data_IF_087231696491
#
_entry.id   IF_087231696491
#
_cell.length_a   1.000
_cell.length_b   1.000
_cell.length_c   1.000
_cell.angle_alpha   90.00
_cell.angle_beta   90.00
_cell.angle_gamma   90.00
#
_symmetry.space_group_name_H-M   'P 1'
#
loop_
_entity.id
_entity.type
_entity.pdbx_description
1 polymer ?
#
# COMPACT_ATOMS: atom_id res chain seq x y z
N UNK A 1 14.78 19.06 10.15
CA UNK A 1 13.58 18.54 8.90
C UNK A 1 14.68 17.22 8.38
N UNK A 2 13.36 16.76 8.37
CA UNK A 2 13.97 14.72 7.95
C UNK A 2 13.39 14.77 6.76
N UNK A 3 14.48 13.81 6.22
CA UNK A 3 14.14 13.55 4.22
C UNK A 3 13.65 12.17 4.38
N UNK A 4 12.79 12.18 4.18
CA UNK A 4 11.29 11.35 3.83
C UNK A 4 11.36 10.58 2.55
N UNK A 5 12.20 11.01 1.69
CA UNK A 5 12.41 10.22 0.15
C UNK A 5 13.78 9.49 0.40
N UNK A 6 14.62 9.82 1.10
CA UNK A 6 15.72 9.26 1.42
C UNK A 6 16.05 8.17 2.92
N UNK A 7 15.18 7.21 2.72
CA UNK A 7 14.98 6.29 3.85
C UNK A 7 16.35 6.21 5.10
N UNK A 8 17.17 5.58 4.24
CA UNK A 8 19.01 5.52 4.95
C UNK A 8 19.30 7.03 5.65
N UNK A 9 18.86 8.23 4.69
CA UNK A 9 19.44 9.44 5.31
C UNK A 9 17.92 9.61 6.34
N UNK A 10 16.98 9.63 6.37
CA UNK A 10 16.58 9.52 7.35
C UNK A 10 16.20 8.98 8.70
N UNK A 11 16.38 7.84 8.29
CA UNK A 11 16.84 7.25 9.82
C UNK A 11 18.67 7.80 10.28
N UNK A 12 19.73 8.40 9.59
CA UNK A 12 20.33 8.16 10.47
C UNK A 12 20.20 9.88 10.85
N UNK A 13 19.07 10.89 10.41
CA UNK A 13 18.84 11.77 11.25
C UNK A 13 18.36 11.84 11.99
N UNK A 14 17.48 10.78 12.59
CA UNK A 14 16.23 10.52 13.29
C UNK A 14 17.00 10.17 14.69
N UNK A 15 18.09 9.32 14.39
CA UNK A 15 19.60 9.22 15.09
C UNK A 15 19.97 10.43 16.08
N UNK A 16 20.66 10.99 14.94
CA UNK A 16 21.37 12.13 15.50
C UNK A 16 20.82 12.71 16.60
N UNK A 17 19.57 13.08 16.00
CA UNK A 17 18.65 13.76 16.36
C UNK A 17 18.16 13.33 18.35
N UNK A 18 17.91 11.88 18.73
CA UNK A 18 18.02 11.30 19.80
C UNK A 18 19.15 11.72 20.77
N UNK A 19 20.05 11.80 20.16
CA UNK A 19 21.61 12.13 20.74
C UNK A 19 21.01 12.99 21.85
N UNK A 20 20.91 14.19 21.44
CA UNK A 20 20.10 15.14 22.29
C UNK A 20 18.85 15.00 22.71
N UNK A 21 18.26 14.47 22.20
CA UNK A 21 16.48 14.36 22.47
C UNK A 21 16.35 12.76 22.70
N UNK A 22 16.38 12.46 23.61
CA UNK A 22 16.27 10.92 24.00
C UNK A 22 14.25 10.13 23.85
N UNK A 23 14.00 9.81 22.17
CA UNK A 23 12.84 9.19 22.15
C UNK A 23 12.39 7.91 22.89
N UNK A 24 11.10 8.00 23.19
CA UNK A 24 10.50 6.62 23.68
C UNK A 24 9.82 5.35 22.77
N UNK A 25 9.05 6.77 21.51
CA UNK A 25 8.41 6.20 20.38
C UNK A 25 8.57 7.04 19.48
N UNK A 26 8.67 6.44 18.14
CA UNK A 26 8.42 6.73 16.69
C UNK A 26 7.19 6.62 15.70
N UNK A 27 6.45 7.04 15.99
CA UNK A 27 5.17 6.67 15.23
C UNK A 27 5.15 7.76 14.06
N UNK A 28 5.18 6.78 12.32
CA UNK A 28 4.27 7.43 10.51
C UNK A 28 3.03 7.45 11.43
N UNK A 29 2.72 8.46 10.88
CA UNK A 29 1.31 9.36 10.95
C UNK A 29 0.96 9.08 9.42
N UNK A 30 1.39 8.75 8.69
CA UNK A 30 0.95 8.48 7.27
C UNK A 30 1.88 7.28 7.03
N UNK A 31 0.78 6.59 5.17
CA UNK A 31 1.53 5.65 5.31
C UNK A 31 3.35 5.87 4.10
N UNK A 32 3.42 7.15 4.12
CA UNK A 32 4.85 7.53 3.30
C UNK A 32 5.80 7.43 4.55
N UNK A 33 5.51 7.83 5.61
CA UNK A 33 6.48 7.66 6.96
C UNK A 33 6.50 6.66 7.94
N UNK A 34 5.54 5.53 7.60
CA UNK A 34 5.59 4.21 8.35
C UNK A 34 6.82 3.16 8.28
N UNK A 35 7.82 3.32 7.32
CA UNK A 35 8.51 2.65 7.33
C UNK A 35 9.98 3.16 7.39
N UNK A 36 10.03 4.63 7.58
CA UNK A 36 11.24 5.39 7.82
C UNK A 36 10.63 4.86 9.46
N UNK A 37 9.84 5.25 10.22
CA UNK A 37 9.43 4.99 11.57
C UNK A 37 9.62 3.49 12.07
N UNK A 38 9.52 2.33 11.25
CA UNK A 38 10.16 1.21 11.87
C UNK A 38 11.49 1.01 12.09
N UNK A 39 12.01 1.57 10.44
CA UNK A 39 13.33 1.84 10.55
C UNK A 39 14.39 2.67 11.57
N UNK A 40 13.84 3.67 11.92
CA UNK A 40 14.42 4.55 12.40
C UNK A 40 14.00 3.84 14.80
N UNK A 41 12.84 3.36 14.59
CA UNK A 41 12.52 2.62 16.14
C UNK A 41 13.95 1.29 16.13
N UNK A 42 13.66 0.62 15.51
CA UNK A 42 14.44 -0.70 15.13
C UNK A 42 16.22 -0.08 15.53
N UNK A 43 16.70 0.90 14.77
CA UNK A 43 18.28 1.28 15.37
C UNK A 43 18.34 2.09 16.02
N UNK A 44 17.79 2.41 16.50
CA UNK A 44 17.36 3.24 17.99
C UNK A 44 16.87 1.72 19.36
N UNK A 45 16.68 0.98 19.05
CA UNK A 45 16.39 -0.32 20.19
C UNK A 45 14.86 0.09 20.81
N UNK A 46 13.75 1.18 20.48
CA UNK A 46 12.46 0.94 20.33
C UNK A 46 11.40 0.04 20.04
N UNK A 47 10.63 -0.11 20.77
CA UNK A 47 9.67 -0.88 20.20
C UNK A 47 9.14 -0.71 18.88
N UNK A 48 8.96 -1.43 18.24
CA UNK A 48 8.45 -1.51 16.47
C UNK A 48 7.76 -2.49 15.66
N UNK A 49 7.31 -2.26 15.00
CA UNK A 49 7.11 -3.59 14.09
C UNK A 49 8.41 -3.99 13.22
N UNK A 50 8.59 -4.98 12.63
CA UNK A 50 9.68 -5.65 11.95
C UNK A 50 9.85 -4.74 10.37
N UNK A 51 10.64 -3.87 10.07
CA UNK A 51 10.35 -2.88 8.97
C UNK A 51 10.40 -3.80 8.11
N UNK A 52 10.43 -5.35 7.19
CA UNK A 52 10.23 -5.52 6.38
C UNK A 52 8.53 -6.05 6.42
N UNK A 53 7.99 -6.52 7.83
CA UNK A 53 6.79 -6.56 7.51
C UNK A 53 5.95 -5.03 7.05
N UNK A 54 6.33 -3.71 7.47
CA UNK A 54 5.80 -2.62 7.28
C UNK A 54 6.08 -1.98 5.99
N UNK A 55 7.23 -2.94 5.16
CA UNK A 55 7.54 -2.40 3.74
C UNK A 55 6.46 -3.32 2.79
N UNK A 56 6.35 -4.58 3.55
CA UNK A 56 5.17 -5.36 2.51
C UNK A 56 4.00 -4.49 2.17
N UNK A 57 3.37 -3.68 3.77
CA UNK A 57 2.22 -3.36 3.61
C UNK A 57 1.96 -2.46 2.83
N UNK A 58 2.76 -1.12 2.57
CA UNK A 58 2.66 0.01 1.58
C UNK A 58 2.86 -0.27 -0.26
N UNK A 59 2.65 -1.71 -0.46
CA UNK A 59 2.69 -2.05 -1.48
C UNK A 59 1.59 -3.22 -1.70
N UNK A 60 0.64 -2.81 -2.18
CA UNK A 60 -0.45 -3.87 -2.36
C UNK A 60 -0.38 -5.11 -3.04
N UNK A 61 0.20 -5.14 -4.17
CA UNK A 61 0.33 -6.40 -4.23
C UNK A 61 1.15 -7.35 -3.44
N UNK A 62 2.52 -6.60 -2.94
CA UNK A 62 3.33 -7.90 -2.10
C UNK A 62 2.31 -8.00 -1.07
N UNK A 63 1.64 -7.03 -0.45
CA UNK A 63 0.48 -7.25 0.45
C UNK A 63 -0.41 -8.48 0.40
N UNK A 64 -0.87 -8.65 -0.75
CA UNK A 64 -1.72 -9.11 -1.18
C UNK A 64 -1.06 -10.98 -1.08
N UNK A 65 0.61 -10.74 -1.60
CA UNK A 65 1.06 -11.99 -1.25
C UNK A 65 1.61 -12.59 -0.43
N UNK A 66 1.95 -11.41 0.32
CA UNK A 66 1.98 -12.10 1.78
C UNK A 66 0.79 -13.02 2.26
N UNK A 67 -0.33 -12.29 2.55
CA UNK A 67 -1.43 -12.54 2.99
C UNK A 67 -1.97 -13.93 2.27
N UNK A 68 -2.09 -14.10 1.08
CA UNK A 68 -2.40 -15.49 -0.14
C UNK A 68 -1.13 -16.62 0.72
N UNK A 69 0.00 -16.12 1.00
CA UNK A 69 1.20 -17.61 1.34
C UNK A 69 0.75 -17.62 3.04
N UNK A 70 0.49 -16.87 3.64
CA UNK A 70 -0.11 -17.52 4.93
C UNK A 70 -1.85 -17.98 5.37
N UNK A 71 -2.37 -18.63 3.58
CA UNK A 71 -3.07 -19.40 3.99
C UNK A 71 -4.90 -18.33 3.76
N UNK A 72 -4.58 -17.18 4.05
CA UNK A 72 -5.83 -16.05 4.18
C UNK A 72 -6.23 -16.31 3.12
N UNK A 73 -7.85 -16.22 3.28
CA UNK A 73 -8.89 -16.18 2.10
C UNK A 73 -8.63 -14.47 1.59
N UNK A 74 -7.89 -14.40 -0.31
CA UNK A 74 -8.28 -13.72 -0.67
C UNK A 74 -8.84 -13.45 -1.91
N UNK A 75 -9.29 -12.63 -2.88
CA UNK A 75 -9.56 -12.28 -3.72
C UNK A 75 -8.12 -12.91 -4.88
N UNK A 76 -8.99 -13.33 -6.02
CA UNK A 76 -7.79 -13.59 -6.99
C UNK A 76 -7.28 -11.95 -7.93
N UNK A 77 -6.25 -11.77 -7.41
CA UNK A 77 -5.55 -11.08 -7.91
C UNK A 77 -4.25 -11.27 -9.22
N UNK A 78 -4.11 -10.05 -9.84
CA UNK A 78 -3.13 -10.38 -10.53
C UNK A 78 -2.45 -8.84 -11.42
N UNK A 79 -0.93 -8.70 -11.72
CA UNK A 79 -0.23 -7.67 -11.79
C UNK A 79 -0.60 -7.56 -13.39
N UNK A 80 -0.56 -6.44 -13.98
CA UNK A 80 -0.32 -6.04 -14.80
C UNK A 80 0.14 -4.57 -15.09
N UNK A 81 1.14 -4.55 -16.50
CA UNK A 81 2.04 -3.39 -16.40
C UNK A 81 1.20 -2.47 -17.30
N UNK A 82 1.83 -1.45 -17.29
CA UNK A 82 1.15 -0.35 -17.74
C UNK A 82 1.26 -0.22 -19.51
N UNK A 83 2.49 -0.70 -19.81
CA UNK A 83 2.25 -0.44 -21.21
C UNK A 83 1.94 -2.18 -21.73
N UNK A 84 1.59 -3.35 -21.00
CA UNK A 84 0.73 -4.22 -21.50
C UNK A 84 -0.79 -3.86 -22.88
N UNK A 85 -1.27 -4.58 -23.16
CA UNK A 85 -2.13 -4.66 -24.66
C UNK A 85 -3.76 -4.37 -23.18
N UNK A 86 -4.51 -3.56 -23.22
CA UNK A 86 -5.49 -3.67 -22.41
C UNK A 86 -6.81 -4.49 -22.99
N UNK A 87 -7.06 -4.84 -24.19
CA UNK A 87 -8.57 -5.28 -24.31
C UNK A 87 -7.77 -6.63 -24.51
N UNK A 88 -6.67 -7.30 -24.47
CA UNK A 88 -6.07 -8.37 -24.59
C UNK A 88 -6.53 -8.79 -22.90
N UNK A 89 -5.56 -7.91 -21.29
CA UNK A 89 -6.37 -7.97 -20.50
C UNK A 89 -7.73 -7.98 -20.05
N UNK A 90 -8.00 -6.80 -20.70
CA UNK A 90 -9.19 -6.67 -20.26
C UNK A 90 -10.44 -8.27 -20.93
N UNK A 91 -9.79 -9.27 -22.06
CA UNK A 91 -10.58 -10.58 -21.58
C UNK A 91 -10.18 -11.39 -20.78
N UNK A 92 -9.21 -11.30 -20.53
CA UNK A 92 -8.36 -12.57 -19.73
C UNK A 92 -9.29 -12.12 -17.95
N UNK A 93 -9.36 -11.02 -17.41
CA UNK A 93 -10.24 -10.58 -16.32
C UNK A 93 -11.76 -11.34 -16.08
N UNK A 94 -11.74 -11.37 -14.90
CA UNK A 94 -13.27 -12.05 -13.87
C UNK A 94 -14.11 -10.89 -13.72
N UNK A 95 -14.86 -10.79 -14.42
CA UNK A 95 -15.65 -10.02 -13.41
C UNK A 95 -16.89 -9.77 -12.66
N UNK A 96 -17.11 -8.92 -11.87
CA UNK A 96 -16.60 -7.40 -11.42
C UNK A 96 -15.58 -7.65 -10.66
N UNK A 97 -14.24 -6.55 -11.34
CA UNK A 97 -13.59 -6.62 -10.78
C UNK A 97 -12.26 -5.14 -10.12
N UNK A 98 -11.78 -4.58 -9.65
CA UNK A 98 -11.40 -3.53 -9.11
C UNK A 98 -9.57 -3.21 -9.74
N UNK A 99 -9.31 -2.33 -10.58
CA UNK A 99 -8.15 -2.09 -10.68
C UNK A 99 -7.87 -0.37 -10.19
N UNK A 100 -6.37 -1.14 -9.40
CA UNK A 100 -5.74 0.24 -8.80
C UNK A 100 -3.96 0.03 -8.56
N UNK A 101 -3.20 1.41 -8.54
CA UNK A 101 -2.38 1.48 -8.27
C UNK A 101 -1.82 0.87 -7.33
N UNK A 102 -0.38 0.55 -7.28
CA UNK A 102 0.36 -0.16 -6.25
C UNK A 102 0.49 0.37 -4.99
N UNK A 103 1.08 1.40 -4.92
CA UNK A 103 1.44 2.64 -3.68
C UNK A 103 0.70 3.77 -3.78
N UNK A 104 -0.34 4.23 -4.54
CA UNK A 104 -1.25 5.10 -4.11
C UNK A 104 -1.82 5.46 -3.18
N UNK A 105 -2.36 6.13 -2.30
CA UNK A 105 -3.70 6.02 -1.00
C UNK A 105 -4.38 6.88 -1.43
N UNK A 106 -5.57 7.35 -0.50
CA UNK A 106 -6.61 8.38 -0.48
C UNK A 106 -7.35 7.83 -1.66
N UNK A 107 -7.35 6.34 -2.27
CA UNK A 107 -8.53 5.54 -2.92
C UNK A 107 -8.38 6.41 -4.42
N UNK A 108 -6.98 6.92 -4.92
CA UNK A 108 -6.47 7.92 -6.16
C UNK A 108 -6.37 6.54 -7.10
N UNK A 109 -7.18 6.80 -8.24
CA UNK A 109 -7.01 5.87 -9.11
C UNK A 109 -7.47 3.83 -8.99
N UNK A 110 -8.24 4.19 -7.65
CA UNK A 110 -9.18 2.66 -7.48
C UNK A 110 -10.48 2.68 -8.33
N UNK A 111 -10.39 1.79 -9.36
CA UNK A 111 -11.26 2.01 -10.27
C UNK A 111 -12.30 0.41 -10.44
N UNK A 112 -13.29 0.37 -10.31
CA UNK A 112 -14.10 -1.00 -10.11
C UNK A 112 -14.51 -0.99 -11.83
N UNK A 113 -14.47 -1.92 -12.43
CA UNK A 113 -14.61 -2.52 -13.66
C UNK A 113 -15.79 -3.78 -13.80
N UNK A 114 -17.16 -3.50 -14.20
CA UNK A 114 -18.45 -4.43 -14.45
C UNK A 114 -17.83 -5.12 -15.61
N UNK A 115 -17.26 -4.70 -16.67
CA UNK A 115 -17.03 -5.74 -17.98
C UNK A 115 -16.11 -4.96 -18.48
N UNK A 116 -15.66 -5.33 -19.93
CA UNK A 116 -14.52 -5.34 -20.81
C UNK A 116 -14.09 -3.91 -20.97
N UNK A 117 -15.39 -3.48 -21.35
CA UNK A 117 -15.18 -1.52 -21.94
C UNK A 117 -14.43 -0.52 -20.65
N UNK A 118 -15.64 -0.93 -19.41
CA UNK A 118 -15.44 -0.63 -18.59
C UNK A 118 -13.79 -0.49 -17.66
N UNK A 119 -12.98 -1.82 -18.37
CA UNK A 119 -11.70 -2.40 -18.08
C UNK A 119 -10.84 -1.74 -18.50
N UNK A 120 -10.57 -1.24 -19.47
CA UNK A 120 -9.98 -0.52 -20.47
C UNK A 120 -10.21 0.79 -20.34
N UNK A 121 -11.28 1.58 -19.89
CA UNK A 121 -11.21 2.70 -19.39
C UNK A 121 -10.31 3.15 -18.24
N UNK A 122 -10.98 2.23 -17.38
CA UNK A 122 -10.07 2.16 -16.00
C UNK A 122 -8.50 2.13 -16.12
N UNK A 123 -8.18 0.98 -17.06
CA UNK A 123 -6.63 0.62 -17.22
C UNK A 123 -6.10 2.40 -18.05
N UNK A 124 -6.89 2.46 -18.70
CA UNK A 124 -5.92 4.32 -19.44
C UNK A 124 -6.30 5.10 -18.55
N UNK A 125 -7.40 5.37 -17.20
CA UNK A 125 -7.10 6.42 -17.12
C UNK A 125 -6.04 6.20 -15.48
N UNK A 126 -5.69 5.02 -14.75
CA UNK A 126 -5.18 4.59 -14.17
C UNK A 126 -3.43 5.01 -14.66
N UNK A 127 -3.35 4.65 -16.16
CA UNK A 127 -2.23 4.76 -17.05
C UNK A 127 -1.43 6.09 -16.98
N UNK A 128 -2.68 6.98 -17.05
CA UNK A 128 -2.47 8.19 -16.68
C UNK A 128 -2.13 8.67 -15.61
N UNK A 129 -2.84 8.31 -14.58
CA UNK A 129 -2.14 8.71 -13.13
C UNK A 129 -0.89 7.75 -12.72
N UNK A 130 -0.06 7.33 -13.03
CA UNK A 130 0.67 6.59 -12.91
C UNK A 130 2.05 6.97 -13.81
N UNK A 131 1.96 7.64 -14.86
CA UNK A 131 2.98 8.75 -15.59
C UNK A 131 2.85 9.94 -15.00
N UNK A 132 1.98 10.96 -13.92
CA UNK A 132 2.31 11.41 -13.38
C UNK A 132 3.61 12.36 -12.70
N UNK A 133 4.68 13.01 -12.88
CA UNK A 133 5.98 13.23 -11.78
C UNK A 133 6.40 12.55 -11.09
N UNK A 134 4.98 12.79 -9.67
CA UNK A 134 5.03 12.55 -8.75
C UNK A 134 5.00 10.92 -8.09
N UNK A 135 4.37 10.19 -9.47
CA UNK A 135 4.15 8.77 -8.64
C UNK A 135 5.06 8.17 -9.97
N UNK A 136 5.77 8.60 -11.07
CA UNK A 136 7.24 7.83 -11.58
C UNK A 136 8.02 8.02 -10.69
N UNK A 137 8.34 8.91 -9.64
CA UNK A 137 9.38 8.67 -8.82
C UNK A 137 9.30 7.56 -8.09
N UNK A 138 8.05 7.22 -7.99
CA UNK A 138 8.09 5.84 -7.04
C UNK A 138 8.96 4.49 -7.89
N UNK A 139 9.08 4.91 -8.88
CA UNK A 139 9.98 3.79 -9.88
C UNK A 139 9.12 2.08 -10.04
N UNK A 140 9.58 1.42 -9.99
CA UNK A 140 9.01 0.39 -10.02
C UNK A 140 7.16 0.18 -10.38
N UNK A 141 7.11 0.45 -8.84
CA UNK A 141 5.49 0.37 -8.46
C UNK A 141 4.76 1.03 -9.31
N UNK A 142 5.11 2.60 -10.17
CA UNK A 142 4.50 3.25 -10.91
C UNK A 142 4.13 2.23 -12.33
N UNK A 143 4.52 1.39 -12.55
CA UNK A 143 4.68 0.74 -13.82
C UNK A 143 3.81 -0.46 -13.97
N UNK A 144 2.84 -0.74 -13.09
CA UNK A 144 2.18 -1.84 -12.31
C UNK A 144 1.48 -1.47 -11.74
N UNK A 145 -0.16 -2.09 -12.35
CA UNK A 145 -1.46 -1.77 -12.11
C UNK A 145 -2.29 -3.30 -11.29
N UNK A 146 -2.61 -3.19 -10.02
CA UNK A 146 -3.03 -4.70 -9.24
C UNK A 146 -4.32 -4.22 -10.03
N UNK A 147 -4.91 -5.98 -10.08
CA UNK A 147 -6.71 -6.11 -10.74
C UNK A 147 -6.69 -7.22 -9.68
N UNK A 148 -7.72 -7.17 -9.27
CA UNK A 148 -8.29 -8.10 -7.62
C UNK A 148 -9.62 -8.03 -8.54
N UNK A 149 -9.90 -9.44 -8.30
CA UNK A 149 -11.76 -9.18 -8.12
C UNK A 149 -12.17 -8.77 -7.08
N UNK A 150 -13.42 -8.13 -7.41
CA UNK A 150 -14.68 -7.31 -6.53
C UNK A 150 -15.14 -7.63 -5.36
N UNK A 151 -14.93 -7.37 -4.12
CA UNK A 151 -15.57 -8.24 -2.78
C UNK A 151 -16.86 -7.68 -3.03
N UNK A 152 -18.09 -7.76 -3.10
CA UNK A 152 -19.34 -7.41 -2.48
C UNK A 152 -19.36 -7.67 -0.77
N UNK A 153 -20.54 -5.98 -0.75
CA UNK A 153 -20.61 -6.52 1.02
C UNK A 153 -20.79 -4.84 1.54
N UNK A 154 -21.30 -4.99 3.03
CA UNK A 154 -20.88 -3.37 3.40
C UNK A 154 -19.96 -3.37 3.87
N UNK A 155 -18.87 -2.19 3.31
CA UNK A 155 -17.25 -1.63 3.62
C UNK A 155 -17.79 -1.29 5.24
N UNK A 156 -16.41 -1.69 5.83
CA UNK A 156 -16.57 -1.18 7.40
C UNK A 156 -14.63 -0.45 7.46
N UNK A 157 -14.75 0.33 8.41
CA UNK A 157 -13.34 0.68 8.50
C UNK A 157 -12.75 0.32 10.27
N UNK A 158 -11.97 -0.27 10.52
CA UNK A 158 -11.47 -1.18 11.68
C UNK A 158 -10.02 -0.44 12.04
N UNK A 159 -10.60 0.18 13.16
CA UNK A 159 -9.31 1.01 14.08
C UNK A 159 -8.70 -0.06 14.82
N UNK A 160 -7.48 -0.40 15.09
CA UNK A 160 -6.86 -1.08 16.35
C UNK A 160 -5.58 -1.31 16.58
N UNK A 161 -5.33 -2.21 17.63
CA UNK A 161 -3.49 -1.59 18.14
C UNK A 161 -3.21 -3.06 18.22
N UNK A 162 -2.23 -3.20 17.39
CA UNK A 162 -1.85 -4.91 17.46
C UNK A 162 -0.40 -4.80 18.07
N UNK A 163 -0.34 -5.59 19.14
CA UNK A 163 0.02 -5.45 20.17
C UNK A 163 0.67 -7.24 20.46
N UNK A 164 1.87 -7.92 20.60
CA UNK A 164 2.68 -9.10 20.41
C UNK A 164 1.45 -10.57 20.17
N UNK A 165 0.93 -9.95 18.54
CA UNK A 165 -0.51 -10.87 17.83
C UNK A 165 -1.61 -10.79 18.62
N UNK A 166 -1.27 -9.70 19.85
CA UNK A 166 -3.17 -9.69 20.07
C UNK A 166 -3.27 -8.49 19.64
N UNK A 167 -4.54 -8.24 18.29
CA UNK A 167 -5.30 -7.24 18.54
C UNK A 167 -6.94 -6.70 19.27
N UNK A 168 -6.23 -5.26 19.67
CA UNK A 168 -7.22 -4.61 20.55
C UNK A 168 -8.03 -3.66 19.53
N UNK A 169 -9.61 -4.10 19.74
CA UNK A 169 -9.85 -2.96 18.24
C UNK A 169 -10.43 -1.66 19.82
N UNK A 170 -10.24 -0.75 18.55
CA UNK A 170 -10.73 0.91 19.42
C UNK A 170 -11.69 1.28 18.48
N UNK A 171 -11.93 1.16 17.84
CA UNK A 171 -12.84 1.55 16.84
C UNK A 171 -13.40 0.74 15.46
N UNK A 172 -14.98 0.89 15.12
CA UNK A 172 -15.54 0.50 14.05
C UNK A 172 -16.48 0.89 13.50
N UNK A 173 -15.83 1.54 11.74
CA UNK A 173 -16.89 2.78 11.53
C UNK A 173 -17.07 2.13 10.30
N UNK A 174 -18.80 2.47 9.95
CA UNK A 174 -19.35 2.65 8.67
C UNK A 174 -19.03 3.50 7.90
N UNK A 175 -18.79 2.87 6.31
CA UNK A 175 -18.30 3.43 5.13
C UNK A 175 -19.83 3.49 4.33
N UNK A 176 -20.42 4.71 3.92
CA UNK A 176 -21.44 4.63 3.65
C UNK A 176 -21.20 4.58 2.07
#
# INVERSE_FOLDING_TARGET
TINFQDLEKGVLEICAYAEDYPLRAILGVDEETTVLAAKASKALGLSHNAPASVEVTVNKFRFRTALANSGLLMPPFSLLRIDANPNWAAREATYPCVLKPLMLSASRGVIRADNPDEFITAFHRITRILKQPDVVAMGEAAKHILVEGYISGREVALEGLLNGGRLTVLALFDKP
#
